data_IF_320303667709
#
_entry.id   IF_320303667709
#
_cell.length_a   1.000
_cell.length_b   1.000
_cell.length_c   1.000
_cell.angle_alpha   90.00
_cell.angle_beta   90.00
_cell.angle_gamma   90.00
#
_symmetry.space_group_name_H-M   'P 1'
#
loop_
_entity.id
_entity.type
_entity.pdbx_description
1 polymer ?
#
# COMPACT_ATOMS: atom_id res chain seq x y z
N UNK A 1 -32.87 -24.95 33.83
CA UNK A 1 -32.38 -24.62 31.99
C UNK A 1 -31.67 -23.16 32.21
N UNK A 2 -29.82 -23.33 31.83
CA UNK A 2 -29.48 -22.27 31.30
C UNK A 2 -30.12 -21.31 29.91
N UNK A 3 -30.68 -20.68 29.85
CA UNK A 3 -31.00 -20.10 28.52
C UNK A 3 -29.41 -19.13 28.21
N UNK A 4 -28.80 -19.68 27.18
CA UNK A 4 -27.40 -19.38 26.82
C UNK A 4 -28.02 -18.26 26.12
N UNK A 5 -27.82 -17.19 26.30
CA UNK A 5 -27.97 -15.73 25.19
C UNK A 5 -27.11 -15.81 24.24
N UNK A 6 -27.17 -16.46 22.87
CA UNK A 6 -26.48 -15.84 22.17
C UNK A 6 -25.81 -14.27 21.61
N UNK A 7 -25.07 -14.29 22.06
CA UNK A 7 -24.29 -13.11 21.43
C UNK A 7 -24.71 -12.97 20.05
N UNK A 8 -25.41 -11.91 19.81
CA UNK A 8 -25.52 -11.99 18.24
C UNK A 8 -24.44 -11.28 18.03
N UNK A 9 -23.82 -12.06 17.32
CA UNK A 9 -22.31 -11.88 16.45
C UNK A 9 -22.85 -10.70 15.54
N UNK A 10 -22.77 -9.36 16.11
CA UNK A 10 -22.49 -9.00 14.93
C UNK A 10 -22.51 -8.62 12.87
N UNK A 11 -23.56 -7.99 12.26
CA UNK A 11 -23.46 -8.73 10.91
C UNK A 11 -22.14 -8.43 10.56
N UNK A 12 -21.28 -9.51 9.88
CA UNK A 12 -19.84 -9.31 9.68
C UNK A 12 -20.03 -8.05 8.53
N UNK A 13 -20.91 -7.33 6.90
CA UNK A 13 -21.58 -6.61 6.67
C UNK A 13 -21.35 -4.80 7.47
N UNK A 14 -22.17 -5.22 8.80
CA UNK A 14 -22.22 -3.87 9.42
C UNK A 14 -20.86 -3.61 10.35
N UNK A 15 -20.18 -4.35 10.27
CA UNK A 15 -18.89 -4.27 10.96
C UNK A 15 -17.63 -3.88 10.37
N UNK A 16 -17.44 -4.65 8.95
CA UNK A 16 -16.72 -4.32 8.10
C UNK A 16 -17.28 -2.55 7.21
N UNK A 17 -18.57 -2.31 7.14
CA UNK A 17 -18.80 -0.93 6.87
C UNK A 17 -18.58 0.15 8.38
N UNK A 18 -18.37 -0.63 9.27
CA UNK A 18 -17.96 0.80 10.21
C UNK A 18 -16.76 0.56 10.83
N UNK A 19 -15.80 -0.16 10.32
CA UNK A 19 -14.30 -0.03 10.05
C UNK A 19 -14.04 0.36 9.19
N UNK A 20 -14.44 0.49 8.09
CA UNK A 20 -14.30 1.19 6.79
C UNK A 20 -14.48 2.59 7.04
N UNK A 21 -16.11 3.18 7.82
CA UNK A 21 -15.78 4.81 8.26
C UNK A 21 -14.77 4.64 9.26
N UNK A 22 -14.13 4.37 9.97
CA UNK A 22 -12.87 4.47 10.72
C UNK A 22 -11.95 4.35 10.25
N UNK A 23 -11.82 4.10 8.83
CA UNK A 23 -10.20 3.59 8.65
C UNK A 23 -9.87 5.42 8.02
N UNK A 24 -9.00 5.73 8.96
CA UNK A 24 -7.86 6.86 9.28
C UNK A 24 -6.80 6.73 8.36
N UNK A 25 -5.99 7.59 7.62
CA UNK A 25 -5.20 8.20 7.02
C UNK A 25 -3.83 7.77 7.81
N UNK A 26 -3.67 7.53 9.31
CA UNK A 26 -2.80 7.55 9.73
C UNK A 26 -2.63 5.66 9.81
N UNK A 27 -3.37 5.45 9.42
CA UNK A 27 -3.26 3.40 9.32
C UNK A 27 -2.68 3.21 8.00
N UNK A 28 -2.57 4.17 6.97
CA UNK A 28 -1.98 3.91 5.71
C UNK A 28 -0.22 4.31 6.12
N UNK A 29 0.20 4.71 7.04
CA UNK A 29 1.60 5.29 7.26
C UNK A 29 2.24 3.87 7.67
N UNK A 30 3.11 3.86 7.38
CA UNK A 30 4.51 2.39 8.60
C UNK A 30 4.71 3.06 9.44
N UNK A 31 4.96 2.50 10.56
CA UNK A 31 5.09 2.94 12.22
C UNK A 31 6.43 3.52 12.17
N UNK A 32 6.36 4.78 12.86
CA UNK A 32 8.11 5.50 12.95
C UNK A 32 9.01 4.68 13.40
N UNK A 33 8.75 3.41 13.83
CA UNK A 33 10.17 2.77 14.13
C UNK A 33 10.41 1.37 13.51
N UNK A 34 9.34 1.31 12.02
CA UNK A 34 9.63 0.37 10.95
C UNK A 34 10.87 1.06 9.87
N UNK A 35 12.16 0.28 10.55
CA UNK A 35 13.16 0.78 9.98
C UNK A 35 13.35 0.09 8.93
N UNK A 36 12.94 -0.51 8.46
CA UNK A 36 12.90 -1.05 6.44
C UNK A 36 11.68 -0.37 5.84
N UNK A 37 10.59 0.33 6.17
CA UNK A 37 9.74 1.32 5.76
C UNK A 37 10.45 2.53 4.99
N UNK A 38 11.21 3.37 6.76
CA UNK A 38 11.29 4.54 6.66
C UNK A 38 13.05 4.63 6.12
N UNK A 39 13.57 3.41 5.91
CA UNK A 39 15.07 3.10 5.23
C UNK A 39 14.69 3.48 3.42
N UNK A 40 13.13 3.11 2.85
CA UNK A 40 13.30 2.85 1.86
C UNK A 40 13.03 1.29 1.28
N UNK A 41 14.11 0.73 1.86
CA UNK A 41 14.05 -0.79 1.97
C UNK A 41 12.54 -1.49 1.28
N UNK A 42 11.79 -1.05 1.95
CA UNK A 42 10.51 -1.52 1.74
C UNK A 42 10.41 -1.29 0.12
N UNK A 43 10.28 -0.08 -0.07
CA UNK A 43 9.60 -0.15 -1.40
C UNK A 43 10.94 -0.37 -2.91
N UNK A 44 11.92 -0.80 -2.48
CA UNK A 44 13.23 -1.30 -3.06
C UNK A 44 12.53 -2.71 -2.96
N UNK A 45 12.01 -3.69 -2.24
CA UNK A 45 11.89 -4.88 -2.49
C UNK A 45 10.27 -4.95 -3.00
N UNK A 46 9.15 -3.87 -2.98
CA UNK A 46 8.12 -4.03 -3.30
C UNK A 46 8.00 -3.45 -4.68
N UNK A 47 8.87 -2.97 -5.83
CA UNK A 47 8.79 -2.01 -6.88
C UNK A 47 8.29 -3.53 -7.96
N UNK A 48 8.77 -4.89 -7.97
CA UNK A 48 8.74 -5.74 -8.21
C UNK A 48 7.89 -6.48 -8.20
N UNK A 49 7.38 -6.48 -6.66
CA UNK A 49 6.14 -7.17 -6.04
C UNK A 49 4.84 -6.40 -6.38
N UNK A 50 4.76 -5.46 -6.72
CA UNK A 50 3.48 -4.77 -6.97
C UNK A 50 3.09 -3.96 -8.19
N UNK A 51 1.49 -4.10 -8.74
CA UNK A 51 1.63 -3.55 -9.39
C UNK A 51 1.43 -1.44 -9.75
N UNK A 52 2.03 -0.94 -10.92
CA UNK A 52 1.42 0.72 -10.65
C UNK A 52 1.27 1.12 -11.67
N UNK A 53 0.29 2.00 -11.55
CA UNK A 53 -0.14 3.01 -12.79
C UNK A 53 0.17 4.47 -12.54
N UNK A 54 0.82 5.12 -13.69
CA UNK A 54 1.35 6.64 -13.29
C UNK A 54 0.58 7.31 -14.25
N UNK A 55 -0.88 8.50 -14.06
CA UNK A 55 -1.07 9.36 -14.95
C UNK A 55 -1.99 8.53 -15.89
N UNK A 56 -2.24 7.13 -15.55
CA UNK A 56 -3.23 6.26 -16.42
C UNK A 56 -2.23 5.42 -17.57
N UNK A 57 -1.20 5.29 -16.97
CA UNK A 57 0.02 4.34 -17.95
C UNK A 57 0.86 3.22 -16.76
N UNK A 58 0.23 1.98 -17.49
CA UNK A 58 1.16 0.76 -16.62
C UNK A 58 2.33 0.72 -16.98
N UNK A 59 2.76 0.74 -15.11
CA UNK A 59 4.45 0.49 -15.56
C UNK A 59 4.62 -1.02 -15.29
N UNK A 60 5.48 -1.66 -16.40
CA UNK A 60 5.83 -2.92 -16.42
C UNK A 60 7.18 -3.28 -15.29
N UNK A 61 7.00 -4.70 -14.79
CA UNK A 61 7.83 -5.41 -14.23
C UNK A 61 9.56 -5.46 -14.79
N UNK A 62 9.29 -5.02 -16.46
CA UNK A 62 10.79 -5.06 -17.01
C UNK A 62 11.24 -3.76 -17.23
N UNK A 63 10.29 -2.91 -17.29
CA UNK A 63 10.94 -1.79 -16.71
C UNK A 63 11.51 -1.24 -15.48
N UNK A 64 11.11 -1.63 -14.43
CA UNK A 64 11.63 -1.62 -13.42
C UNK A 64 12.71 -2.31 -13.08
N UNK A 65 12.48 -3.47 -14.10
CA UNK A 65 14.06 -4.35 -13.63
C UNK A 65 14.99 -3.54 -14.35
N UNK A 66 14.79 -3.17 -15.37
CA UNK A 66 15.69 -2.35 -15.89
C UNK A 66 16.23 -1.07 -15.60
N UNK A 67 15.63 -0.14 -14.79
CA UNK A 67 15.67 0.64 -14.17
C UNK A 67 16.96 0.27 -12.61
N UNK A 68 16.58 -0.69 -12.26
CA UNK A 68 17.57 -1.45 -10.81
C UNK A 68 19.00 -1.38 -11.64
N UNK A 69 18.77 -2.02 -13.02
CA UNK A 69 20.51 -2.25 -13.28
C UNK A 69 21.07 -0.95 -13.54
N UNK A 70 20.05 0.21 -14.40
CA UNK A 70 20.47 1.70 -14.51
C UNK A 70 21.04 2.61 -13.38
N UNK A 71 20.20 2.20 -12.06
CA UNK A 71 20.31 2.68 -11.21
C UNK A 71 21.18 2.35 -9.82
N UNK A 72 21.94 1.06 -10.18
CA UNK A 72 22.64 0.31 -9.05
C UNK A 72 23.79 0.94 -8.36
N UNK A 73 24.19 1.74 -8.63
CA UNK A 73 25.37 2.40 -8.03
C UNK A 73 24.35 3.72 -7.12
N UNK A 74 22.85 3.56 -7.14
CA UNK A 74 22.95 4.28 -5.92
C UNK A 74 22.65 3.25 -4.68
N UNK A 75 22.34 1.93 -5.12
CA UNK A 75 22.36 1.29 -3.48
C UNK A 75 23.39 0.83 -2.69
N UNK A 76 22.71 0.90 -1.52
CA UNK A 76 24.03 0.85 -0.22
C UNK A 76 25.31 -0.24 -0.48
N UNK A 77 26.25 -0.22 -0.29
CA UNK A 77 27.83 -0.79 -0.34
C UNK A 77 27.66 -1.97 0.32
N UNK A 78 26.85 -2.13 1.46
CA UNK A 78 26.34 -3.21 2.66
C UNK A 78 24.67 -3.23 2.21
N UNK A 79 24.71 -4.57 2.51
CA UNK A 79 23.70 -5.32 2.67
C UNK A 79 23.10 -5.26 4.17
N UNK A 80 21.82 -4.78 4.37
CA UNK A 80 21.52 -4.13 5.84
C UNK A 80 20.09 -4.06 5.96
N UNK A 81 19.29 -4.05 7.06
CA UNK A 81 17.92 -3.74 6.88
C UNK A 81 18.02 -1.89 7.46
N UNK A 82 19.39 -1.44 7.80
CA UNK A 82 18.96 -0.27 7.93
C UNK A 82 20.12 0.68 7.28
N UNK A 83 20.57 0.04 6.07
CA UNK A 83 21.14 1.29 4.83
C UNK A 83 19.48 1.74 4.31
N UNK A 84 20.30 3.06 3.50
CA UNK A 84 19.43 3.96 3.02
C UNK A 84 19.55 3.92 1.74
N UNK A 85 18.22 2.87 1.26
CA UNK A 85 17.92 2.83 0.00
C UNK A 85 16.77 3.95 -0.61
N UNK A 86 16.77 5.38 0.16
CA UNK A 86 15.76 6.47 -0.11
C UNK A 86 16.07 6.99 -1.34
N UNK A 87 17.58 7.27 -1.45
CA UNK A 87 18.14 7.95 -3.07
C UNK A 87 17.61 6.54 -4.13
N UNK A 88 18.15 5.41 -4.39
CA UNK A 88 17.46 4.78 -5.27
C UNK A 88 15.93 4.84 -5.75
N UNK A 89 15.29 4.55 -4.41
CA UNK A 89 13.94 4.24 -4.13
C UNK A 89 13.13 5.68 -5.24
N UNK A 90 13.59 6.56 -4.58
CA UNK A 90 12.74 8.39 -4.86
C UNK A 90 13.51 8.28 -6.57
N UNK A 91 14.69 7.53 -7.04
CA UNK A 91 15.12 8.28 -8.23
C UNK A 91 14.46 7.05 -9.41
N UNK A 92 14.32 5.69 -8.64
CA UNK A 92 12.85 5.15 -9.25
C UNK A 92 12.01 5.81 -9.85
N UNK A 93 11.23 5.88 -8.79
CA UNK A 93 9.70 7.09 -8.97
C UNK A 93 9.88 8.09 -9.59
N UNK A 94 11.24 8.92 -9.60
CA UNK A 94 10.92 9.86 -10.96
C UNK A 94 11.18 9.35 -12.17
N UNK A 95 11.67 7.96 -12.40
CA UNK A 95 11.44 7.67 -13.78
C UNK A 95 10.67 7.15 -13.89
N UNK A 96 9.63 6.91 -13.38
CA UNK A 96 8.53 6.17 -13.61
C UNK A 96 7.08 7.63 -14.24
N UNK A 97 7.42 7.89 -13.25
CA UNK A 97 6.48 9.39 -13.59
C UNK A 97 6.94 10.02 -14.91
N UNK A 98 8.43 9.98 -15.13
CA UNK A 98 8.63 10.51 -16.49
C UNK A 98 8.48 9.53 -17.86
N UNK A 99 8.43 8.36 -17.20
CA UNK A 99 8.01 7.07 -18.20
C UNK A 99 6.54 7.11 -18.72
N UNK A 100 6.18 7.49 -17.91
CA UNK A 100 4.54 7.54 -17.69
C UNK A 100 4.09 8.99 -18.54
N UNK A 101 5.43 9.82 -18.89
CA UNK A 101 4.48 11.10 -19.03
C UNK A 101 4.20 12.27 -18.34
N UNK A 102 4.63 12.37 -17.27
CA UNK A 102 3.30 12.77 -15.90
C UNK A 102 4.33 13.38 -15.68
N UNK A 103 3.73 14.50 -14.97
CA UNK A 103 5.01 15.47 -13.67
C UNK A 103 5.49 14.56 -13.00
N UNK A 104 6.76 15.36 -12.59
CA UNK A 104 7.30 14.49 -11.27
C UNK A 104 7.28 15.19 -10.15
N UNK A 105 6.20 14.61 -9.34
CA UNK A 105 6.25 15.02 -7.83
C UNK A 105 7.40 15.82 -6.93
N UNK A 106 6.72 16.67 -6.32
CA UNK A 106 8.27 17.55 -5.01
C UNK A 106 8.91 16.45 -4.68
N UNK A 107 9.98 16.52 -3.99
CA UNK A 107 10.91 15.80 -3.08
C UNK A 107 10.14 15.40 -1.90
N UNK A 108 9.37 15.90 -1.38
CA UNK A 108 8.75 15.76 0.12
C UNK A 108 7.51 14.60 -0.32
N UNK A 109 7.06 15.01 -1.60
CA UNK A 109 5.90 13.84 -1.99
C UNK A 109 6.77 12.51 -2.22
N UNK A 110 7.45 12.84 -3.17
CA UNK A 110 8.44 11.35 -3.20
C UNK A 110 8.86 11.06 -2.12
N UNK A 111 9.33 11.61 -0.93
CA UNK A 111 9.68 11.15 -0.02
C UNK A 111 8.35 10.52 0.60
N UNK A 112 7.60 10.90 0.66
CA UNK A 112 6.05 10.21 1.63
C UNK A 112 5.32 8.67 0.38
N UNK A 113 6.07 8.80 -0.78
CA UNK A 113 5.96 7.50 -1.75
C UNK A 113 7.27 6.58 -1.15
N UNK A 114 8.32 6.79 -1.26
CA UNK A 114 9.06 5.96 -0.81
C UNK A 114 8.99 5.29 0.43
N UNK A 115 8.49 6.14 1.62
CA UNK A 115 8.04 5.20 2.82
C UNK A 115 6.87 4.51 2.89
N UNK A 116 6.17 5.19 2.19
CA UNK A 116 4.74 4.44 2.13
C UNK A 116 3.97 3.96 1.36
N UNK A 117 4.25 3.85 -0.01
CA UNK A 117 3.79 3.41 -1.12
C UNK A 117 4.08 1.73 -1.86
N UNK A 118 4.24 1.02 -0.39
CA UNK A 118 5.14 -0.03 -0.38
C UNK A 118 3.68 -1.40 0.44
N UNK A 119 4.31 -2.72 0.72
CA UNK A 119 3.42 -3.46 1.42
C UNK A 119 3.23 -2.78 2.83
N UNK A 120 4.24 -2.57 3.74
CA UNK A 120 4.36 -1.97 5.15
C UNK A 120 3.44 -0.31 5.02
N UNK A 121 2.90 0.18 4.19
CA UNK A 121 2.48 1.09 4.21
C UNK A 121 0.93 1.31 3.52
N UNK A 122 0.80 1.51 2.32
CA UNK A 122 -0.43 1.88 1.71
C UNK A 122 -1.65 0.68 1.42
N UNK A 123 -0.36 -0.55 1.92
CA UNK A 123 -1.19 -1.88 1.02
C UNK A 123 -1.82 -2.70 2.61
N UNK A 124 -0.72 -2.64 3.35
CA UNK A 124 -1.08 -3.32 4.73
C UNK A 124 -2.46 -2.80 5.70
N UNK A 125 -2.54 -1.46 5.25
CA UNK A 125 -3.62 -0.48 6.56
C UNK A 125 -4.88 -1.74 5.75
N UNK A 126 -5.31 -1.21 4.64
CA UNK A 126 -6.45 -2.37 4.21
C UNK A 126 -6.54 -3.93 4.37
N UNK A 127 -5.57 -4.26 4.40
CA UNK A 127 -5.66 -5.83 4.85
C UNK A 127 -5.68 -5.72 6.17
N UNK A 128 -5.05 -5.34 6.94
CA UNK A 128 -4.97 -5.38 8.26
C UNK A 128 -6.40 -5.03 9.14
N UNK A 129 -7.04 -4.30 8.52
CA UNK A 129 -8.44 -3.76 8.85
C UNK A 129 -9.82 -4.97 8.27
N UNK A 130 -9.80 -5.42 7.14
CA UNK A 130 -10.49 -5.42 6.95
C UNK A 130 -10.19 -7.81 7.25
N UNK A 131 -8.91 -7.78 7.18
CA UNK A 131 -8.84 -8.93 7.97
C UNK A 131 -9.30 -9.39 9.44
N UNK A 132 -8.97 -8.14 10.33
CA UNK A 132 -9.51 -7.77 11.60
C UNK A 132 -10.74 -8.51 11.78
N UNK A 133 -11.22 -7.69 10.73
CA UNK A 133 -13.44 -8.27 10.83
C UNK A 133 -13.51 -9.70 10.42
N UNK A 134 -12.87 -9.78 9.25
CA UNK A 134 -13.33 -10.83 8.60
C UNK A 134 -12.66 -12.29 9.70
N UNK A 135 -11.62 -12.46 10.11
CA UNK A 135 -11.33 -12.86 11.18
C UNK A 135 -12.20 -13.81 12.60
N UNK A 136 -12.84 -12.85 13.03
CA UNK A 136 -14.27 -13.17 13.47
C UNK A 136 -15.18 -13.86 13.50
N UNK A 137 -15.43 -13.71 11.70
CA UNK A 137 -16.37 -14.99 10.90
C UNK A 137 -15.95 -16.07 10.43
N UNK A 138 -14.65 -16.51 10.77
CA UNK A 138 -13.77 -17.59 10.36
C UNK A 138 -13.52 -17.34 8.68
N UNK A 139 -13.60 -16.24 8.56
CA UNK A 139 -13.18 -15.88 7.10
C UNK A 139 -11.69 -15.12 7.33
N UNK A 140 -11.06 -15.27 5.61
CA UNK A 140 -9.74 -15.10 5.66
C UNK A 140 -9.14 -14.78 4.08
N UNK A 141 -8.49 -13.44 4.02
CA UNK A 141 -8.13 -12.86 2.42
C UNK A 141 -6.85 -13.65 2.07
N UNK A 142 -6.61 -14.25 1.09
CA UNK A 142 -5.62 -14.73 0.71
C UNK A 142 -5.01 -14.09 -0.68
N UNK A 143 -4.23 -14.33 -1.03
CA UNK A 143 -3.15 -13.69 -1.96
C UNK A 143 -4.48 -12.07 -2.91
N UNK A 144 -4.18 -11.02 -2.38
CA UNK A 144 -4.58 -9.96 -3.01
C UNK A 144 -4.49 -9.61 -3.94
N UNK A 145 -4.99 -9.13 -4.93
CA UNK A 145 -4.58 -8.30 -6.04
C UNK A 145 -4.76 -7.05 -6.03
N UNK A 146 -3.48 -6.05 -6.05
CA UNK A 146 -3.45 -4.72 -6.39
C UNK A 146 -2.98 -3.85 -7.09
N UNK A 147 -3.51 -2.56 -7.11
CA UNK A 147 -3.09 -1.98 -8.22
C UNK A 147 -3.00 -1.01 -7.53
N UNK A 148 -1.62 0.23 -7.77
CA UNK A 148 -1.37 1.12 -7.19
C UNK A 148 -1.45 2.23 -8.04
N UNK A 149 -2.84 2.74 -8.15
CA UNK A 149 -2.45 4.44 -9.19
C UNK A 149 -2.54 5.74 -8.55
N UNK A 150 -1.16 5.87 -9.41
CA UNK A 150 -0.70 7.41 -9.03
C UNK A 150 -0.83 8.31 -9.93
N UNK A 151 -1.52 10.03 -9.50
CA UNK A 151 -2.29 10.86 -10.85
C UNK A 151 -1.45 11.72 -10.42
N UNK A 152 -0.12 12.39 -10.92
CA UNK A 152 0.28 13.65 -10.44
C UNK A 152 -0.30 14.90 -11.31
N UNK A 153 -1.05 15.65 -10.21
CA UNK A 153 -2.11 16.71 -11.01
C UNK A 153 -1.40 18.12 -11.02
N UNK A 154 -0.20 17.95 -10.14
CA UNK A 154 0.88 19.27 -10.22
C UNK A 154 2.14 18.63 -9.08
N UNK A 155 3.15 19.07 -9.32
CA UNK A 155 4.62 18.60 -8.45
C UNK A 155 3.50 19.07 -7.17
N UNK A 156 2.63 19.37 -6.10
CA UNK A 156 2.58 19.52 -5.13
C UNK A 156 1.07 18.85 -4.76
N UNK A 157 0.67 18.11 -5.48
CA UNK A 157 -0.61 17.43 -5.13
C UNK A 157 -0.74 16.36 -5.99
N UNK A 158 -1.31 15.12 -5.53
CA UNK A 158 -0.70 13.95 -6.00
C UNK A 158 -2.08 12.90 -5.68
N UNK A 159 -2.72 12.78 -6.38
CA UNK A 159 -3.63 11.69 -6.15
C UNK A 159 -3.41 9.81 -5.98
N UNK A 160 -3.76 9.18 -4.75
CA UNK A 160 -3.32 7.99 -5.14
C UNK A 160 -4.80 7.02 -4.99
N UNK A 161 -4.58 6.00 -5.72
CA UNK A 161 -6.06 5.49 -5.34
C UNK A 161 -5.65 3.61 -5.19
N UNK A 162 -5.77 2.94 -4.68
CA UNK A 162 -5.32 1.78 -4.32
C UNK A 162 -6.51 0.82 -4.47
N UNK A 163 -6.60 0.14 -5.83
CA UNK A 163 -7.71 -0.62 -6.05
C UNK A 163 -7.07 -2.10 -5.79
N UNK A 164 -8.61 -2.99 -5.01
CA UNK A 164 -7.52 -4.10 -4.80
C UNK A 164 -8.74 -5.17 -4.83
N UNK A 165 -8.56 -6.52 -5.25
CA UNK A 165 -9.35 -7.59 -5.54
C UNK A 165 -9.18 -8.61 -4.15
N UNK A 166 -9.89 -8.80 -2.92
CA UNK A 166 -9.72 -9.52 -2.16
C UNK A 166 -9.96 -11.00 -1.97
N UNK A 167 -9.85 -12.28 -2.29
CA UNK A 167 -10.43 -13.32 -2.58
C UNK A 167 -10.65 -13.49 -0.77
N UNK A 168 -11.90 -13.90 -0.60
CA UNK A 168 -12.25 -14.31 0.85
C UNK A 168 -12.27 -15.78 1.13
N UNK A 169 -12.06 -17.00 2.03
CA UNK A 169 -11.87 -17.94 2.16
C UNK A 169 -12.62 -18.32 3.35
N UNK A 170 -13.38 -19.51 3.65
CA UNK A 170 -13.86 -19.80 5.12
C UNK A 170 -12.11 -20.49 5.69
N UNK A 171 -12.22 -20.06 6.84
CA UNK A 171 -11.13 -20.47 7.47
C UNK A 171 -11.48 -21.42 8.29
N UNK A 172 -11.12 -23.10 8.28
CA UNK A 172 -11.24 -23.77 8.95
C UNK A 172 -10.52 -24.01 10.29
N UNK A 173 -11.25 -24.80 11.21
CA UNK A 173 -10.70 -24.76 12.55
C UNK A 173 -9.06 -25.34 12.84
N UNK A 174 -8.63 -26.06 12.28
CA UNK A 174 -7.73 -26.63 12.11
C UNK A 174 -6.65 -25.42 11.50
N UNK A 175 -7.16 -24.39 11.09
CA UNK A 175 -6.06 -23.43 10.42
C UNK A 175 -5.97 -23.48 9.12
N UNK A 176 -6.60 -24.30 8.11
CA UNK A 176 -6.35 -24.76 6.87
C UNK A 176 -6.86 -23.41 6.03
N UNK A 177 -7.22 -23.68 4.75
CA UNK A 177 -7.87 -22.97 3.96
C UNK A 177 -9.38 -23.72 3.62
N UNK A 178 -10.36 -23.31 3.52
CA UNK A 178 -11.31 -23.70 3.08
C UNK A 178 -12.10 -23.60 1.68
N UNK A 179 -13.08 -23.29 1.31
CA UNK A 179 -13.91 -23.17 0.13
C UNK A 179 -13.76 -21.47 -0.07
N UNK A 180 -13.79 -20.95 -1.09
CA UNK A 180 -13.64 -19.38 -1.66
C UNK A 180 -14.48 -19.60 -1.15
N UNK A 181 -15.49 -17.80 -0.99
CA UNK A 181 -16.45 -17.60 -0.75
C UNK A 181 -17.38 -16.67 -1.75
N UNK A 182 -16.16 -15.28 -1.75
CA UNK A 182 -16.53 -14.56 -2.90
C UNK A 182 -15.09 -14.00 -3.30
N UNK A 183 -15.67 -12.69 -4.08
CA UNK A 183 -13.92 -12.15 -4.05
C UNK A 183 -15.03 -10.48 -3.88
N UNK A 184 -14.10 -10.13 -3.07
CA UNK A 184 -14.84 -8.61 -2.53
C UNK A 184 -13.63 -7.80 -3.16
N UNK A 185 -14.26 -6.62 -3.85
CA UNK A 185 -13.58 -5.50 -4.53
C UNK A 185 -13.22 -4.16 -3.74
N UNK A 186 -12.47 -3.77 -2.96
CA UNK A 186 -12.26 -2.29 -2.39
C UNK A 186 -11.50 -1.81 -3.77
N UNK A 187 -11.78 -0.03 -3.08
CA UNK A 187 -10.63 0.76 -3.37
C UNK A 187 -10.46 1.40 -2.01
N UNK A 188 -9.69 2.23 -2.20
CA UNK A 188 -9.10 3.53 -1.51
C UNK A 188 -8.61 4.73 -2.21
N UNK A 189 -8.84 5.74 -1.75
CA UNK A 189 -8.47 7.28 -2.93
C UNK A 189 -7.83 8.07 -1.49
N UNK A 190 -7.12 9.10 -1.92
CA UNK A 190 -6.61 9.95 -1.18
C UNK A 190 -5.54 10.49 -1.61
N UNK A 191 -5.30 11.92 -1.69
CA UNK A 191 -4.66 12.71 -1.93
C UNK A 191 -3.68 13.15 -0.75
N UNK A 192 -2.06 13.17 -1.47
CA UNK A 192 -0.80 13.78 -0.46
C UNK A 192 -0.81 15.81 -1.49
N UNK A 193 -0.42 16.17 -0.25
CA UNK A 193 -0.29 17.32 -0.59
C UNK A 193 1.03 18.31 0.17
N UNK A 194 2.01 18.71 -0.82
CA UNK A 194 2.96 19.57 -0.10
C UNK A 194 2.44 21.31 -0.07
N UNK A 195 3.14 21.41 1.41
CA UNK A 195 3.06 22.95 1.02
C UNK A 195 4.53 23.67 1.02
N UNK A 196 4.76 22.92 -0.09
CA UNK A 196 6.45 23.98 -0.83
C UNK A 196 5.59 25.12 -1.25
N UNK A 197 6.65 26.27 -0.07
CA UNK A 197 5.71 27.43 -0.04
C UNK A 197 4.69 28.37 0.76
N UNK A 198 5.07 27.75 1.92
CA UNK A 198 4.48 28.66 3.26
C UNK A 198 5.59 28.68 3.98
N UNK A 199 6.89 29.45 3.16
CA UNK A 199 8.01 30.32 3.65
C UNK A 199 7.14 31.70 3.63
N UNK A 200 6.73 31.83 4.86
CA UNK A 200 6.48 33.15 4.98
C UNK A 200 7.19 34.24 5.33
N UNK A 201 7.63 35.19 3.82
CA UNK A 201 8.46 36.13 4.69
C UNK A 201 7.97 37.35 6.21
#
# INVERSE_FOLDING_TARGET
MSSSISEEKENPVVTLRTQAEKFGFSKLRAGKDNAEANSGNTAFLDFQRMDFVINGKSISRDLIAELYKEHDSLLPKSEGKNEDYRPFARKVFKEMFKYAKAEVPSDSILEELVINCNQAGYEAGVHIEFQGALSQHSFIIESPEKVISIDCVSQNNVSVKSDMTLPIFFQRSDGTFGDKVCDLSSSLEFTLKSQDDKNVT
#
